data_IF_008124271849
#
_entry.id   IF_008124271849
#
_cell.length_a   1.000
_cell.length_b   1.000
_cell.length_c   1.000
_cell.angle_alpha   90.00
_cell.angle_beta   90.00
_cell.angle_gamma   90.00
#
_symmetry.space_group_name_H-M   'P 1'
#
loop_
_entity.id
_entity.type
_entity.pdbx_description
1 polymer ?
#
# COMPACT_ATOMS: atom_id res chain seq x y z
N UNK A 1 -9.63 -22.06 1.21
CA UNK A 1 -8.76 -22.14 0.95
C UNK A 1 -8.13 -20.24 0.33
N UNK A 2 -8.95 -20.10 -1.03
CA UNK A 2 -8.83 -18.54 -1.14
C UNK A 2 -8.97 -17.57 -0.27
N UNK A 3 -9.85 -17.45 1.20
CA UNK A 3 -9.98 -16.35 1.97
C UNK A 3 -8.72 -16.02 2.51
N UNK A 4 -8.20 -16.88 3.40
CA UNK A 4 -6.56 -17.03 3.90
C UNK A 4 -5.64 -16.72 2.73
N UNK A 5 -5.61 -16.81 1.32
CA UNK A 5 -4.76 -16.13 0.77
C UNK A 5 -4.50 -14.73 0.50
N UNK A 6 -5.96 -14.41 0.40
CA UNK A 6 -6.25 -12.25 0.54
C UNK A 6 -5.68 -12.00 1.82
N UNK A 7 -6.10 -12.39 3.04
CA UNK A 7 -5.34 -12.61 4.33
C UNK A 7 -4.09 -12.19 4.16
N UNK A 8 -3.20 -13.29 3.81
CA UNK A 8 -2.17 -13.02 3.91
C UNK A 8 -1.34 -11.99 3.06
N UNK A 9 -1.81 -11.70 1.88
CA UNK A 9 -1.48 -10.90 0.72
C UNK A 9 -1.72 -9.13 1.45
N UNK A 10 -2.80 -9.27 2.10
CA UNK A 10 -2.86 -8.04 2.24
C UNK A 10 -2.27 -7.55 4.03
N UNK A 11 -2.09 -8.29 4.18
CA UNK A 11 -1.06 -8.60 5.60
C UNK A 11 0.64 -8.08 5.06
N UNK A 12 0.76 -9.15 3.87
CA UNK A 12 1.96 -8.36 3.46
C UNK A 12 2.04 -6.85 3.14
N UNK A 13 0.92 -6.71 2.04
CA UNK A 13 0.62 -5.34 1.28
C UNK A 13 1.52 -4.27 2.59
N UNK A 14 0.45 -4.98 3.97
CA UNK A 14 0.75 -3.22 5.27
C UNK A 14 2.43 -3.57 5.62
N UNK A 15 2.82 -4.62 5.53
CA UNK A 15 4.38 -4.61 6.29
C UNK A 15 5.19 -4.05 5.42
N UNK A 16 5.02 -4.01 4.04
CA UNK A 16 5.75 -3.53 3.06
C UNK A 16 5.83 -2.07 2.53
N UNK A 17 4.65 -1.51 3.00
CA UNK A 17 4.03 -0.55 2.93
C UNK A 17 3.49 0.11 1.25
N UNK A 18 3.10 -0.88 0.99
CA UNK A 18 2.35 -0.90 -0.36
C UNK A 18 1.05 -0.29 -0.58
N UNK A 19 0.72 0.24 -2.17
CA UNK A 19 -0.30 1.40 -2.09
C UNK A 19 -1.51 0.31 -2.05
N UNK A 20 -1.86 -0.79 -2.81
CA UNK A 20 -2.44 -1.70 -3.10
C UNK A 20 -1.87 -3.12 -3.14
N UNK A 21 -3.06 -4.45 -2.63
CA UNK A 21 -2.75 -5.41 -3.22
C UNK A 21 -3.80 -5.94 -3.89
N UNK A 22 -3.45 -6.48 -5.11
CA UNK A 22 -4.82 -7.20 -6.31
C UNK A 22 -3.93 -8.90 -6.66
N UNK A 23 -4.73 -9.37 -6.21
CA UNK A 23 -4.75 -11.21 -6.73
C UNK A 23 -5.71 -10.85 -8.61
N UNK A 24 -4.73 -11.40 -9.18
CA UNK A 24 -4.94 -11.49 -11.29
C UNK A 24 -4.81 -12.67 -11.72
N UNK A 25 -5.34 -13.01 -12.77
CA UNK A 25 -4.99 -14.10 -13.62
C UNK A 25 -4.80 -13.70 -15.16
N UNK A 26 -3.65 -13.77 -15.68
CA UNK A 26 -3.73 -13.36 -16.81
C UNK A 26 -4.04 -14.37 -17.79
N UNK A 27 -4.26 -15.69 -17.63
CA UNK A 27 -4.95 -16.88 -18.28
C UNK A 27 -6.27 -16.41 -18.25
N UNK A 28 -7.26 -16.46 -17.32
CA UNK A 28 -8.59 -15.68 -17.68
C UNK A 28 -9.03 -14.19 -17.70
N UNK A 29 -7.59 -13.44 -17.36
CA UNK A 29 -7.30 -11.74 -17.74
C UNK A 29 -8.26 -11.13 -16.55
N UNK A 30 -8.36 -12.49 -15.40
CA UNK A 30 -8.86 -11.67 -13.59
C UNK A 30 -7.89 -10.64 -13.42
N UNK A 31 -8.76 -9.08 -13.28
CA UNK A 31 -7.96 -8.37 -12.52
C UNK A 31 -6.42 -7.76 -13.47
N UNK A 32 -6.85 -7.96 -14.63
CA UNK A 32 -5.68 -7.50 -15.35
C UNK A 32 -5.59 -6.34 -15.52
N UNK A 33 -6.78 -5.42 -16.16
CA UNK A 33 -6.53 -4.10 -16.36
C UNK A 33 -6.74 -3.31 -14.75
N UNK A 34 -7.41 -4.05 -13.59
CA UNK A 34 -7.36 -3.70 -12.58
C UNK A 34 -5.66 -2.84 -11.87
N UNK A 35 -5.06 -3.82 -12.10
CA UNK A 35 -3.64 -3.69 -11.95
C UNK A 35 -3.02 -2.50 -12.36
N UNK A 36 -2.96 -2.49 -13.60
CA UNK A 36 -2.76 -1.45 -14.73
C UNK A 36 -3.28 -0.06 -13.73
N UNK A 37 -4.41 -0.02 -13.95
CA UNK A 37 -5.54 0.81 -13.58
C UNK A 37 -4.96 1.79 -12.06
N UNK A 38 -4.66 0.57 -11.28
CA UNK A 38 -4.36 1.14 -9.81
C UNK A 38 -3.00 1.72 -9.89
N UNK A 39 -1.66 0.82 -10.75
CA UNK A 39 -0.68 1.76 -10.81
C UNK A 39 -0.76 3.26 -11.27
N UNK A 40 -1.40 4.06 -12.27
CA UNK A 40 -1.80 4.87 -13.06
C UNK A 40 -2.09 5.73 -12.07
N UNK A 41 -3.61 5.21 -11.14
CA UNK A 41 -4.16 5.95 -10.22
C UNK A 41 -3.25 6.18 -8.99
N UNK A 42 -2.30 5.64 -8.56
CA UNK A 42 -1.03 5.43 -7.70
C UNK A 42 -0.26 7.06 -7.76
N UNK A 43 0.18 6.89 -9.31
CA UNK A 43 1.09 8.19 -9.74
C UNK A 43 0.36 9.47 -9.75
N UNK A 44 -0.98 9.38 -10.49
CA UNK A 44 -1.60 10.74 -10.12
C UNK A 44 -2.23 10.78 -9.49
N UNK A 45 -2.42 10.43 -8.47
CA UNK A 45 -3.11 10.51 -7.26
C UNK A 45 -2.48 10.13 -5.63
N UNK A 46 -1.31 10.14 -5.68
CA UNK A 46 -0.54 9.65 -4.74
C UNK A 46 -1.31 9.73 -3.28
N UNK A 47 -1.42 8.58 -2.70
CA UNK A 47 -2.08 8.13 -1.24
C UNK A 47 -1.41 9.22 -0.37
N UNK A 48 -2.03 10.09 0.44
CA UNK A 48 -1.55 10.70 1.31
C UNK A 48 -1.61 10.16 2.49
N UNK A 49 0.50 10.08 2.08
CA UNK A 49 1.38 9.46 3.46
C UNK A 49 0.96 9.61 4.59
N UNK A 50 0.44 8.81 5.25
CA UNK A 50 0.07 8.70 7.01
C UNK A 50 0.84 9.73 7.32
N UNK A 51 0.96 10.98 7.62
CA UNK A 51 2.36 11.45 8.51
C UNK A 51 2.18 10.70 9.91
N UNK A 52 3.80 10.16 10.25
CA UNK A 52 4.11 9.51 10.93
C UNK A 52 4.09 10.95 12.00
N UNK A 53 3.30 10.89 13.22
CA UNK A 53 3.40 11.98 13.90
C UNK A 53 4.55 12.39 14.62
N UNK A 54 5.84 13.20 13.77
CA UNK A 54 7.17 13.67 14.36
C UNK A 54 6.75 14.03 15.47
N UNK A 55 7.40 12.81 16.56
CA UNK A 55 7.28 12.86 17.93
C UNK A 55 8.90 14.26 17.56
N UNK A 56 8.42 15.83 18.47
CA UNK A 56 8.95 17.21 18.30
C UNK A 56 9.86 16.53 19.63
N UNK A 57 10.92 16.51 19.29
CA UNK A 57 12.36 16.32 19.45
C UNK A 57 13.00 17.75 19.93
N UNK A 58 12.07 18.71 20.21
CA UNK A 58 12.99 19.78 20.10
C UNK A 58 12.43 20.30 21.80
N UNK A 59 13.61 20.36 22.61
CA UNK A 59 14.82 21.70 22.32
C UNK A 59 15.48 21.05 23.79
N UNK A 60 16.65 20.80 23.41
CA UNK A 60 17.85 20.92 24.16
C UNK A 60 17.86 22.84 24.69
N UNK A 61 17.90 23.39 25.90
CA UNK A 61 18.34 24.47 26.03
C UNK A 61 19.85 24.28 26.41
N UNK A 62 20.49 24.40 26.29
CA UNK A 62 21.91 25.25 27.42
C UNK A 62 21.44 26.49 28.29
N UNK A 63 21.39 26.32 29.24
CA UNK A 63 21.56 27.27 30.37
C UNK A 63 22.97 27.90 30.31
#
# INVERSE_FOLDING_TARGET
MVLSLLMQGEELKKLIGSAVYIECSSKTQQNAKAVFDAAIKVVLQPPKQKKTKKKNKNSCAFL
#
